data_IF_216773945487
#
_entry.id   IF_216773945487
#
_cell.length_a   1.000
_cell.length_b   1.000
_cell.length_c   1.000
_cell.angle_alpha   90.00
_cell.angle_beta   90.00
_cell.angle_gamma   90.00
#
_symmetry.space_group_name_H-M   'P 1'
#
loop_
_entity.id
_entity.type
_entity.pdbx_description
1 polymer ?
#
# COMPACT_ATOMS: atom_id res chain seq x y z
N UNK A 1 -1.33 -10.17 1.32
CA UNK A 1 -2.31 -9.69 0.96
C UNK A 1 -3.06 -8.99 2.07
N UNK A 2 -3.98 -9.42 2.90
CA UNK A 2 -4.62 -8.75 4.27
C UNK A 2 -3.62 -7.93 4.89
N UNK A 3 -2.59 -8.27 5.23
CA UNK A 3 -1.37 -6.74 5.53
C UNK A 3 -1.49 -5.62 4.50
N UNK A 4 -1.14 -5.72 3.09
CA UNK A 4 -1.41 -4.66 2.26
C UNK A 4 -2.68 -3.98 2.41
N UNK A 5 -3.54 -4.37 2.00
CA UNK A 5 -4.82 -3.91 2.84
C UNK A 5 -4.83 -2.93 3.73
N UNK A 6 -4.23 -3.78 4.97
CA UNK A 6 -4.57 -2.87 6.23
C UNK A 6 -3.39 -1.63 6.63
N UNK A 7 -2.56 -2.18 5.36
CA UNK A 7 -1.55 -0.92 5.49
C UNK A 7 -1.79 0.29 4.51
N UNK A 8 -2.21 0.15 3.71
CA UNK A 8 -3.29 0.92 2.80
C UNK A 8 -4.61 1.90 3.54
N UNK A 9 -4.99 1.34 4.56
CA UNK A 9 -6.36 2.09 5.12
C UNK A 9 -5.29 2.38 6.11
N UNK A 10 -4.23 2.50 6.80
CA UNK A 10 -3.79 3.18 7.84
C UNK A 10 -3.42 4.46 7.03
N UNK A 11 -3.09 4.33 5.62
CA UNK A 11 -2.77 5.49 5.26
C UNK A 11 -4.23 6.31 3.92
N UNK A 12 -5.33 5.88 4.63
CA UNK A 12 -6.54 6.35 4.06
C UNK A 12 -6.82 6.10 2.65
N UNK A 13 -6.16 5.03 2.20
CA UNK A 13 -6.49 4.61 0.69
C UNK A 13 -6.84 3.41 0.07
N UNK A 14 -7.28 2.62 1.08
CA UNK A 14 -7.85 1.33 0.80
C UNK A 14 -9.20 1.68 2.07
N UNK A 15 -10.17 1.38 1.85
CA UNK A 15 -11.60 1.10 1.97
C UNK A 15 -12.91 0.06 1.88
N UNK A 16 -11.92 -0.84 1.04
CA UNK A 16 -12.67 -2.24 0.78
C UNK A 16 -12.67 -3.41 1.53
N UNK A 17 -13.05 -4.80 1.47
CA UNK A 17 -12.89 -5.42 2.42
C UNK A 17 -11.74 -6.51 2.46
N UNK A 18 -11.07 -6.14 3.73
CA UNK A 18 -10.09 -7.14 4.41
C UNK A 18 -10.14 -8.95 4.08
N UNK A 19 -10.44 -8.64 3.44
CA UNK A 19 -10.53 -10.28 2.58
C UNK A 19 -9.08 -11.18 1.42
N UNK A 20 -7.80 -10.30 1.97
CA UNK A 20 -6.46 -10.78 1.19
C UNK A 20 -6.77 -10.95 -0.28
N UNK A 21 -7.57 -10.82 -1.30
CA UNK A 21 -7.67 -10.70 -2.28
C UNK A 21 -7.29 -9.42 -2.91
N UNK A 22 -6.10 -9.65 -4.21
CA UNK A 22 -5.94 -8.84 -5.22
C UNK A 22 -7.13 -8.27 -5.94
N UNK A 23 -7.95 -7.18 -5.78
CA UNK A 23 -9.12 -6.84 -6.53
C UNK A 23 -8.95 -5.89 -7.20
N UNK A 24 -9.85 -5.11 -7.88
CA UNK A 24 -9.55 -3.61 -8.64
C UNK A 24 -9.47 -2.37 -7.48
N UNK A 25 -10.11 -3.11 -6.42
CA UNK A 25 -10.03 -1.89 -5.58
C UNK A 25 -9.04 -1.47 -4.84
N UNK A 26 -8.01 -2.83 -4.22
CA UNK A 26 -6.89 -2.96 -3.96
C UNK A 26 -6.11 -2.69 -4.91
N UNK A 27 -5.93 -2.61 -6.70
CA UNK A 27 -5.32 -2.27 -7.48
C UNK A 27 -5.39 -0.88 -7.83
N UNK A 28 -6.59 0.10 -7.50
CA UNK A 28 -6.53 1.14 -7.02
C UNK A 28 -5.82 2.02 -6.45
N UNK A 29 -5.92 1.02 -5.17
CA UNK A 29 -5.44 1.99 -3.46
C UNK A 29 -3.70 1.90 -3.92
N UNK A 30 -3.34 0.71 -4.43
CA UNK A 30 -1.89 0.83 -5.10
C UNK A 30 -1.32 1.64 -5.84
N UNK A 31 -2.38 1.89 -6.56
CA UNK A 31 -1.99 2.86 -7.82
C UNK A 31 -1.98 4.65 -7.44
N UNK A 32 -3.08 4.88 -6.51
CA UNK A 32 -3.19 5.90 -5.83
C UNK A 32 -1.62 6.07 -4.68
N UNK A 33 -1.59 5.11 -4.23
CA UNK A 33 0.02 5.44 -3.10
C UNK A 33 0.80 5.42 -4.22
N UNK A 34 1.32 4.90 -5.38
CA UNK A 34 2.44 5.03 -6.43
C UNK A 34 2.59 6.28 -6.90
N UNK A 35 1.44 7.03 -7.16
CA UNK A 35 1.01 8.50 -7.82
C UNK A 35 1.32 9.37 -6.66
N UNK A 36 0.67 9.52 -5.45
CA UNK A 36 0.90 10.29 -4.65
C UNK A 36 2.83 10.07 -4.06
N UNK A 37 3.45 8.83 -4.11
CA UNK A 37 4.77 8.81 -3.68
C UNK A 37 5.91 8.86 -4.77
N UNK A 38 4.91 9.64 -6.02
CA UNK A 38 6.03 9.19 -6.94
C UNK A 38 7.13 7.67 -7.72
N UNK A 39 6.23 7.06 -7.27
CA UNK A 39 6.83 5.44 -7.40
C UNK A 39 7.19 4.89 -8.73
N UNK A 40 7.85 5.03 -9.28
CA UNK A 40 8.13 4.45 -10.64
C UNK A 40 7.86 3.11 -11.07
N UNK A 41 6.78 2.62 -11.14
CA UNK A 41 6.48 1.11 -11.42
C UNK A 41 5.26 0.71 -11.84
N UNK A 42 4.85 -0.12 -12.86
CA UNK A 42 3.38 -0.36 -12.79
C UNK A 42 1.90 0.26 -12.26
N UNK A 43 1.46 0.81 -13.15
CA UNK A 43 0.01 1.00 -12.02
C UNK A 43 -0.52 0.14 -11.53
N UNK A 44 -0.78 0.01 -9.57
CA UNK A 44 -1.71 -0.85 -8.98
C UNK A 44 -0.65 -2.34 -9.36
N UNK A 45 0.40 -1.86 -9.81
CA UNK A 45 1.17 -3.60 -9.56
C UNK A 45 1.84 -3.33 -8.04
N UNK A 46 1.78 -4.48 -7.02
CA UNK A 46 2.44 -4.41 -5.93
C UNK A 46 4.46 -4.46 -6.24
N UNK A 47 5.07 -4.28 -6.50
CA UNK A 47 6.11 -4.33 -6.69
C UNK A 47 7.03 -3.83 -5.55
N UNK A 48 8.68 -4.14 -5.60
CA UNK A 48 9.50 -4.29 -5.09
C UNK A 48 9.86 -2.61 -4.33
N UNK A 49 9.50 -1.71 -5.31
CA UNK A 49 9.86 -0.45 -5.21
C UNK A 49 8.52 -0.05 -3.88
N UNK A 50 7.32 -0.17 -4.58
CA UNK A 50 6.08 0.20 -4.20
C UNK A 50 5.89 -0.39 -2.18
N UNK A 51 6.35 -2.09 -2.44
CA UNK A 51 6.42 -2.49 -1.28
C UNK A 51 7.43 -1.69 -0.39
N UNK A 52 8.55 -1.63 -0.46
CA UNK A 52 9.74 -1.13 0.25
C UNK A 52 8.96 0.33 1.22
N UNK A 53 8.32 1.54 0.28
CA UNK A 53 8.11 2.38 0.44
C UNK A 53 6.63 2.42 1.58
N UNK A 54 5.66 1.15 1.08
CA UNK A 54 4.52 1.20 1.74
C UNK A 54 5.02 0.91 2.97
N UNK A 55 6.25 -0.36 3.31
CA UNK A 55 6.66 -1.15 4.56
C UNK A 55 7.28 0.02 5.36
N UNK A 56 8.18 0.60 4.80
CA UNK A 56 8.80 2.38 5.65
C UNK A 56 7.90 3.02 6.03
N UNK A 57 6.62 3.07 5.41
CA UNK A 57 5.75 4.21 6.25
C UNK A 57 4.56 3.91 7.04
N UNK A 58 4.34 2.21 7.17
CA UNK A 58 3.19 2.17 7.73
C UNK A 58 4.27 0.63 8.79
N UNK A 59 5.42 0.49 8.85
CA UNK A 59 6.20 -0.37 9.50
C UNK A 59 6.19 0.14 10.98
N UNK A 60 5.91 -0.93 12.39
CA UNK A 60 6.02 -0.65 13.76
C UNK A 60 6.98 0.69 13.87
N UNK A 61 6.56 1.65 14.03
CA UNK A 61 7.24 3.18 14.29
C UNK A 61 8.64 2.83 14.37
N UNK A 62 9.43 3.24 13.92
CA UNK A 62 10.73 3.55 14.41
C UNK A 62 10.18 4.30 15.63
N UNK A 63 10.93 3.79 16.61
CA UNK A 63 10.63 4.07 18.05
C UNK A 63 11.99 5.04 17.88
N UNK A 64 11.58 6.16 17.90
CA UNK A 64 12.57 7.50 18.22
C UNK A 64 13.10 7.25 19.50
N UNK A 65 13.92 7.02 19.62
CA UNK A 65 15.30 7.04 20.81
C UNK A 65 15.27 8.67 20.78
#
# INVERSE_FOLDING_TARGET
MADLQSRLEQLHLYHGAYDGAYDQDLAEAVHRFQWIRRIDEPAGVYGPATRAALLAETGPARRRA
#
